data_IF_461113853253
#
_entry.id   IF_461113853253
#
_cell.length_a   1.000
_cell.length_b   1.000
_cell.length_c   1.000
_cell.angle_alpha   90.00
_cell.angle_beta   90.00
_cell.angle_gamma   90.00
#
_symmetry.space_group_name_H-M   'P 1'
#
loop_
_entity.id
_entity.type
_entity.pdbx_description
1 polymer ?
#
# COMPACT_ATOMS: atom_id res chain seq x y z
N UNK A 1 18.78 3.21 8.99
CA UNK A 1 17.49 2.32 8.41
C UNK A 1 18.62 2.54 6.74
N UNK A 2 18.44 0.92 6.26
CA UNK A 2 19.31 1.23 5.19
C UNK A 2 18.74 2.01 4.21
N UNK A 3 19.07 2.99 3.17
CA UNK A 3 18.88 3.29 2.01
C UNK A 3 19.43 2.06 1.08
N UNK A 4 18.60 1.57 0.87
CA UNK A 4 18.83 0.05 -0.17
C UNK A 4 17.91 0.04 -1.11
N UNK A 5 18.21 0.82 -2.54
CA UNK A 5 17.68 0.36 -3.61
C UNK A 5 16.76 -0.81 -4.00
N UNK A 6 15.83 -1.15 -4.44
CA UNK A 6 15.48 -2.36 -4.32
C UNK A 6 16.08 -3.17 -5.25
N UNK A 7 16.10 -4.48 -4.98
CA UNK A 7 16.94 -5.19 -6.31
C UNK A 7 16.24 -5.85 -6.96
N UNK A 8 14.72 -5.07 -7.39
CA UNK A 8 14.10 -5.12 -8.94
C UNK A 8 12.59 -4.29 -8.23
N UNK A 9 12.38 -3.78 -9.58
CA UNK A 9 11.63 -2.53 -9.38
C UNK A 9 12.03 -0.87 -9.33
N UNK A 10 10.91 -0.56 -8.74
CA UNK A 10 11.47 1.41 -8.46
C UNK A 10 10.07 1.46 -7.19
N UNK A 11 10.84 1.94 -6.60
CA UNK A 11 9.62 2.76 -5.41
C UNK A 11 8.57 4.17 -6.18
N UNK A 12 7.24 3.76 -6.17
CA UNK A 12 6.38 4.73 -6.55
C UNK A 12 5.55 5.78 -5.38
N UNK A 13 5.70 6.87 -5.74
CA UNK A 13 5.16 7.94 -5.00
C UNK A 13 3.82 7.59 -5.37
N UNK A 14 3.36 7.77 -3.82
CA UNK A 14 1.55 7.21 -3.88
C UNK A 14 0.65 7.94 -4.66
N UNK A 15 1.10 9.03 -4.77
CA UNK A 15 0.18 9.80 -5.49
C UNK A 15 0.54 9.68 -7.15
N UNK A 16 1.50 8.62 -7.67
CA UNK A 16 1.81 8.45 -8.81
C UNK A 16 1.26 6.94 -9.24
N UNK A 17 0.45 6.42 -7.81
CA UNK A 17 0.32 4.69 -8.15
C UNK A 17 -0.74 4.48 -9.43
N UNK A 18 -1.40 5.75 -9.76
CA UNK A 18 -2.16 5.06 -11.26
C UNK A 18 -1.44 5.41 -12.61
N UNK A 19 -0.25 6.07 -12.35
CA UNK A 19 0.78 6.31 -13.50
C UNK A 19 1.50 5.13 -13.80
N UNK A 20 1.56 3.73 -13.56
CA UNK A 20 2.26 2.33 -14.21
C UNK A 20 1.13 1.35 -14.69
N UNK A 21 1.57 0.77 -15.48
CA UNK A 21 0.70 -0.45 -16.35
C UNK A 21 0.92 -1.61 -15.59
N UNK A 22 0.57 -2.53 -14.54
CA UNK A 22 0.11 -3.56 -14.13
C UNK A 22 0.11 -4.74 -15.00
N UNK A 23 0.23 -5.66 -14.60
CA UNK A 23 0.72 -7.36 -15.58
C UNK A 23 -1.01 -7.59 -15.48
N UNK A 24 -1.44 -7.43 -14.37
CA UNK A 24 -2.92 -8.33 -14.11
C UNK A 24 -4.09 -6.70 -13.71
N UNK A 25 -5.17 -6.79 -14.33
CA UNK A 25 -6.53 -6.56 -13.93
C UNK A 25 -6.56 -6.46 -12.45
N UNK A 26 -6.59 -7.31 -11.67
CA UNK A 26 -6.36 -7.50 -10.04
C UNK A 26 -5.61 -6.74 -9.68
N UNK A 27 -4.54 -6.79 -9.59
CA UNK A 27 -3.76 -5.86 -9.55
C UNK A 27 -3.39 -4.66 -10.12
N UNK A 28 -4.00 -4.23 -11.07
CA UNK A 28 -4.51 -2.39 -11.02
C UNK A 28 -5.54 -1.93 -10.45
N UNK A 29 -6.68 -2.68 -10.32
CA UNK A 29 -8.07 -2.63 -9.15
C UNK A 29 -7.21 -2.07 -8.14
N UNK A 30 -6.71 -3.53 -7.25
CA UNK A 30 -6.32 -3.07 -5.92
C UNK A 30 -5.60 -2.24 -5.87
N UNK A 31 -4.40 -1.68 -6.57
CA UNK A 31 -3.62 -0.19 -6.58
C UNK A 31 -4.59 1.15 -6.62
N UNK A 32 -5.46 1.05 -7.29
CA UNK A 32 -6.34 2.52 -7.94
C UNK A 32 -7.44 2.64 -6.80
N UNK A 33 -7.49 1.50 -6.71
CA UNK A 33 -8.70 1.66 -5.21
C UNK A 33 -7.75 2.14 -4.12
N UNK A 34 -6.79 1.69 -3.88
CA UNK A 34 -5.75 1.77 -2.64
C UNK A 34 -5.74 3.31 -2.77
N UNK A 35 -5.38 3.93 -3.92
CA UNK A 35 -4.73 4.98 -4.51
C UNK A 35 -6.16 6.35 -4.11
N UNK A 36 -7.28 5.92 -4.58
CA UNK A 36 -8.29 6.56 -4.18
C UNK A 36 -9.03 6.77 -2.88
N UNK A 37 -8.92 5.81 -2.08
CA UNK A 37 -9.48 5.28 -0.65
C UNK A 37 -8.06 5.98 0.52
N UNK A 38 -7.34 6.33 0.18
CA UNK A 38 -5.78 6.94 0.90
C UNK A 38 -6.20 7.99 1.39
N UNK A 39 -7.04 8.27 0.64
CA UNK A 39 -7.30 10.18 1.51
C UNK A 39 -7.94 9.88 2.67
N UNK A 40 -8.71 8.80 2.95
CA UNK A 40 -9.84 8.64 4.07
C UNK A 40 -8.92 8.60 5.28
N UNK A 41 -7.55 8.61 5.35
CA UNK A 41 -6.29 8.26 6.44
C UNK A 41 -7.16 6.57 7.36
N UNK A 42 -7.61 5.62 6.97
CA UNK A 42 -7.86 4.81 7.47
C UNK A 42 -7.01 3.48 7.34
N UNK A 43 -5.57 3.67 7.54
CA UNK A 43 -4.61 2.91 7.70
C UNK A 43 -4.22 1.73 8.52
N UNK A 44 -4.28 0.29 8.85
CA UNK A 44 -3.24 -0.19 9.70
C UNK A 44 -2.50 -1.29 9.00
N UNK A 45 -1.92 -1.64 9.88
CA UNK A 45 -1.21 -2.82 10.29
C UNK A 45 -1.74 -3.70 10.35
N UNK A 46 -1.83 -5.30 9.66
CA UNK A 46 -1.94 -6.26 10.19
C UNK A 46 -1.20 -7.23 10.79
N UNK A 47 -1.09 -7.23 11.77
CA UNK A 47 0.17 -8.83 12.30
C UNK A 47 -0.44 -9.27 12.89
N UNK A 48 -0.07 -10.58 12.17
CA UNK A 48 -0.97 -12.22 12.41
C UNK A 48 -0.61 -13.60 11.70
N UNK A 49 -1.57 -14.71 11.71
CA UNK A 49 -2.02 -15.48 10.26
C UNK A 49 -3.12 -15.22 9.84
N UNK A 50 -3.57 -16.26 9.19
CA UNK A 50 -4.79 -16.36 8.54
C UNK A 50 -5.78 -16.49 9.53
N UNK A 51 -5.43 -17.44 10.64
CA UNK A 51 -6.46 -17.89 11.67
C UNK A 51 -6.53 -16.66 12.97
N UNK A 52 -5.44 -15.93 12.70
CA UNK A 52 -4.81 -15.27 14.39
C UNK A 52 -4.64 -14.00 13.91
N UNK A 53 -5.16 -12.96 14.47
CA UNK A 53 -4.08 -11.66 14.17
C UNK A 53 -4.96 -10.31 14.53
N UNK A 54 -4.11 -9.01 14.28
CA UNK A 54 -4.85 -7.69 15.42
C UNK A 54 -4.25 -7.19 14.10
N UNK A 55 -5.38 -5.94 13.85
CA UNK A 55 -5.17 -4.72 12.99
C UNK A 55 -4.30 -3.74 13.90
N UNK A 56 -3.44 -2.83 13.82
CA UNK A 56 -3.01 -1.75 14.67
C UNK A 56 -3.22 -0.38 13.36
N UNK A 57 -3.94 0.16 13.67
CA UNK A 57 -4.73 1.43 13.65
C UNK A 57 -3.05 2.27 13.21
N UNK A 58 -2.98 2.83 12.27
CA UNK A 58 -2.27 3.70 12.14
C UNK A 58 -3.25 5.25 11.79
N UNK A 59 -3.33 5.65 12.45
CA UNK A 59 -4.34 7.14 12.62
C UNK A 59 -3.30 8.26 11.90
N UNK A 60 -3.45 8.68 11.46
CA UNK A 60 -2.95 10.27 10.65
C UNK A 60 -3.03 11.35 12.42
N UNK A 61 -1.46 11.44 12.76
CA UNK A 61 -1.30 12.31 13.82
C UNK A 61 -1.85 13.74 12.89
N UNK A 62 -2.76 14.51 13.81
CA UNK A 62 -3.17 15.85 13.09
C UNK A 62 -2.29 16.80 12.95
#
# INVERSE_FOLDING_TARGET
MGEGDPRGGSFVALDRLADPTFDSAATADIVNRFASERSLGNFGVYFGTETTGRVHSIARKA
#
